data_IF_459352410753
#
_entry.id   IF_459352410753
#
_cell.length_a   1.000
_cell.length_b   1.000
_cell.length_c   1.000
_cell.angle_alpha   90.00
_cell.angle_beta   90.00
_cell.angle_gamma   90.00
#
_symmetry.space_group_name_H-M   'P 1'
#
loop_
_entity.id
_entity.type
_entity.pdbx_description
1 polymer ?
#
# COMPACT_ATOMS: atom_id res chain seq x y z
N UNK A 1 -9.38 5.35 -23.85
CA UNK A 1 -9.32 6.55 -23.42
C UNK A 1 -7.64 6.84 -23.23
N UNK A 2 -6.99 7.50 -24.17
CA UNK A 2 -6.03 7.89 -24.23
C UNK A 2 -5.53 9.07 -22.78
N UNK A 3 -4.86 8.42 -21.74
CA UNK A 3 -4.51 9.27 -20.28
C UNK A 3 -2.72 9.83 -20.83
N UNK A 4 -2.95 11.25 -20.82
CA UNK A 4 -1.39 11.83 -21.12
C UNK A 4 -0.61 11.10 -20.10
N UNK A 5 0.62 11.44 -21.31
CA UNK A 5 2.04 11.10 -20.17
C UNK A 5 2.09 11.99 -18.65
N UNK A 6 1.88 12.63 -18.93
CA UNK A 6 2.09 13.56 -17.72
C UNK A 6 0.73 12.84 -16.54
N UNK A 7 -0.32 12.54 -16.58
CA UNK A 7 -1.20 12.44 -15.74
C UNK A 7 -0.84 11.21 -15.20
N UNK A 8 -0.18 9.85 -16.12
CA UNK A 8 0.87 9.09 -15.65
C UNK A 8 1.99 9.21 -14.20
N UNK A 9 2.79 10.24 -14.86
CA UNK A 9 4.10 10.59 -14.00
C UNK A 9 3.25 10.96 -12.52
N UNK A 10 1.95 11.98 -12.70
CA UNK A 10 1.35 12.33 -11.36
C UNK A 10 0.67 11.20 -10.78
N UNK A 11 0.19 10.22 -11.08
CA UNK A 11 -0.34 9.25 -10.51
C UNK A 11 0.47 8.36 -10.14
N UNK A 12 1.58 8.31 -10.65
CA UNK A 12 2.58 7.38 -10.39
C UNK A 12 3.77 8.14 -9.00
N UNK A 13 4.23 8.89 -9.13
CA UNK A 13 4.11 10.38 -8.08
C UNK A 13 3.50 9.90 -6.66
N UNK A 14 2.36 10.34 -6.79
CA UNK A 14 1.04 10.15 -6.00
C UNK A 14 1.09 8.73 -5.49
N UNK A 15 1.46 7.94 -5.94
CA UNK A 15 1.17 6.09 -5.55
C UNK A 15 2.78 5.77 -4.59
N UNK A 16 4.06 6.42 -5.36
CA UNK A 16 5.39 6.58 -4.48
C UNK A 16 5.35 7.52 -3.21
N UNK A 17 4.44 8.47 -3.04
CA UNK A 17 4.42 9.24 -1.46
C UNK A 17 3.21 7.86 -0.73
N UNK A 18 2.31 7.32 -1.33
CA UNK A 18 1.67 6.40 -0.17
C UNK A 18 2.92 5.20 0.17
N UNK A 19 3.60 4.50 -0.62
CA UNK A 19 4.26 3.43 -0.21
C UNK A 19 4.68 3.97 0.95
N UNK A 20 5.72 4.70 1.19
CA UNK A 20 6.04 4.87 2.51
C UNK A 20 5.10 5.31 3.62
N UNK A 21 3.85 5.73 3.60
CA UNK A 21 2.45 6.25 4.44
C UNK A 21 1.79 4.92 5.10
N UNK A 22 1.93 3.59 3.69
CA UNK A 22 1.10 2.26 3.98
C UNK A 22 2.35 1.75 4.74
N UNK A 23 3.84 1.64 4.22
CA UNK A 23 5.02 0.45 4.97
C UNK A 23 5.17 1.35 6.18
N UNK A 24 4.92 2.10 6.72
CA UNK A 24 4.96 3.22 7.85
C UNK A 24 4.29 2.11 8.61
N UNK A 25 2.65 2.06 8.63
CA UNK A 25 1.64 1.50 9.06
C UNK A 25 1.99 0.08 9.28
N UNK A 26 2.10 -0.64 8.20
CA UNK A 26 3.01 -1.75 8.06
C UNK A 26 3.72 -2.35 9.40
N UNK A 27 5.10 -1.52 9.04
CA UNK A 27 5.92 -1.71 10.24
C UNK A 27 5.50 -1.19 11.84
N UNK A 28 4.52 -0.31 11.59
CA UNK A 28 4.33 -0.08 13.05
C UNK A 28 3.54 -0.77 13.77
N UNK A 29 2.68 -1.85 12.68
CA UNK A 29 2.28 -3.19 13.36
C UNK A 29 2.44 -3.95 13.61
N UNK A 30 3.84 -4.07 12.92
CA UNK A 30 4.95 -5.35 13.20
C UNK A 30 5.40 -4.98 14.52
N UNK A 31 5.87 -3.82 14.91
CA UNK A 31 6.37 -3.22 15.69
C UNK A 31 5.52 -3.35 17.28
N UNK A 32 4.93 -2.66 16.87
CA UNK A 32 4.05 -2.31 18.27
C UNK A 32 2.93 -3.29 18.31
N UNK A 33 2.69 -4.65 17.85
CA UNK A 33 1.43 -5.04 18.06
C UNK A 33 -0.16 -4.59 17.25
N UNK A 34 0.08 -3.09 17.35
CA UNK A 34 -1.30 -2.70 16.94
C UNK A 34 -1.30 -2.16 15.57
N UNK A 35 -2.80 -1.71 15.17
CA UNK A 35 -3.15 -1.35 13.84
C UNK A 35 -4.16 0.08 13.59
N UNK A 36 -4.45 1.27 13.01
CA UNK A 36 -5.02 1.81 13.96
C UNK A 36 -6.69 1.38 12.80
N UNK A 37 -7.84 1.75 13.68
CA UNK A 37 -8.88 1.33 12.78
C UNK A 37 -9.98 2.20 13.16
N UNK A 38 -9.51 3.60 11.83
CA UNK A 38 -10.19 4.67 11.96
C UNK A 38 -10.54 5.33 13.11
N UNK A 39 -11.26 4.98 14.36
CA UNK A 39 -11.40 5.38 15.68
C UNK A 39 -11.22 4.99 16.62
N UNK A 40 -10.31 3.49 16.76
CA UNK A 40 -9.98 2.92 17.61
C UNK A 40 -8.71 2.05 17.20
N UNK A 41 -7.85 1.70 17.93
CA UNK A 41 -6.74 0.47 17.23
C UNK A 41 -7.13 -1.46 17.48
N UNK A 42 -6.94 -1.51 16.93
CA UNK A 42 -6.57 -3.30 17.19
C UNK A 42 -5.26 -3.54 17.63
N UNK A 43 -5.44 -4.46 18.50
CA UNK A 43 -4.58 -5.33 19.52
C UNK A 43 -3.80 -6.36 18.95
N UNK A 44 -2.99 -7.58 18.45
CA UNK A 44 -2.53 -8.13 18.18
C UNK A 44 -3.03 -9.44 19.65
N UNK A 45 -2.56 -8.50 20.60
CA UNK A 45 -2.79 -9.53 21.74
C UNK A 45 -4.85 -9.62 22.32
N UNK A 46 -5.38 -9.37 21.84
CA UNK A 46 -6.73 -9.05 21.95
C UNK A 46 -7.61 -10.08 21.10
N UNK A 47 -7.24 -9.78 19.54
CA UNK A 47 -7.83 -10.09 18.58
C UNK A 47 -6.64 -10.95 17.46
N UNK A 48 -6.01 -11.72 17.58
CA UNK A 48 -4.86 -11.70 16.60
C UNK A 48 -5.09 -12.31 15.03
N UNK A 49 -6.52 -12.96 15.05
CA UNK A 49 -6.39 -13.41 14.01
C UNK A 49 -7.33 -11.83 13.00
N UNK A 50 -7.72 -11.37 13.70
CA UNK A 50 -8.82 -9.74 12.91
C UNK A 50 -6.85 -9.45 12.61
N UNK A 51 -6.15 -9.02 13.50
CA UNK A 51 -5.21 -8.17 13.40
C UNK A 51 -3.83 -8.85 11.95
N UNK A 52 -4.21 -10.58 12.21
CA UNK A 52 -3.53 -10.91 11.02
C UNK A 52 -4.24 -10.30 9.73
N UNK A 53 -5.33 -10.87 9.48
CA UNK A 53 -6.01 -10.03 8.29
C UNK A 53 -5.88 -8.98 7.84
N UNK A 54 -5.78 -7.82 8.77
CA UNK A 54 -6.17 -6.57 8.52
C UNK A 54 -4.66 -6.34 8.50
N UNK A 55 -3.51 -6.45 8.56
CA UNK A 55 -2.22 -6.44 8.51
C UNK A 55 -1.92 -6.96 6.98
N UNK A 56 -2.43 -8.67 6.80
CA UNK A 56 -1.87 -8.80 5.29
C UNK A 56 -2.99 -7.91 4.25
N UNK A 57 -4.21 -7.48 4.75
CA UNK A 57 -4.59 -6.26 3.50
C UNK A 57 -3.82 -4.90 3.45
N UNK A 58 -3.10 -4.33 4.23
CA UNK A 58 -2.35 -3.65 4.66
C UNK A 58 -0.86 -3.46 3.53
N UNK A 59 -0.25 -5.25 3.70
CA UNK A 59 0.84 -5.97 2.96
C UNK A 59 0.00 -5.55 1.75
N UNK A 60 -0.95 -6.32 1.50
CA UNK A 60 -1.39 -6.39 -0.21
C UNK A 60 -1.55 -4.99 -0.64
N UNK A 61 -2.13 -3.84 -0.33
CA UNK A 61 -2.17 -2.78 -0.28
C UNK A 61 -0.63 -2.29 -0.76
N UNK A 62 0.31 -2.44 0.17
CA UNK A 62 1.25 -1.86 0.22
C UNK A 62 2.38 -2.41 -1.37
N UNK A 63 2.42 -3.82 -1.78
CA UNK A 63 2.43 -4.25 -2.93
C UNK A 63 1.78 -3.69 -4.18
N UNK A 64 0.69 -3.74 -4.13
CA UNK A 64 -0.63 -3.24 -5.27
C UNK A 64 0.07 -1.94 -5.48
N UNK A 65 -0.11 -1.21 -4.66
CA UNK A 65 0.82 0.32 -4.91
C UNK A 65 1.97 0.50 -5.41
N UNK A 66 2.64 -0.20 -4.66
CA UNK A 66 4.40 -0.42 -4.94
C UNK A 66 4.38 -0.63 -6.12
N UNK A 67 3.53 -1.81 -7.15
CA UNK A 67 3.77 -1.97 -8.00
C UNK A 67 3.29 -1.03 -9.20
N UNK A 68 2.08 -0.60 -8.79
CA UNK A 68 1.46 0.13 -9.80
C UNK A 68 2.54 1.77 -10.11
N UNK A 69 3.12 2.24 -8.87
CA UNK A 69 4.21 3.18 -8.79
C UNK A 69 5.18 2.78 -9.68
N UNK A 70 5.66 1.57 -9.21
CA UNK A 70 7.02 1.10 -10.37
C UNK A 70 6.74 1.78 -11.59
N UNK A 71 5.43 0.82 -12.19
CA UNK A 71 4.75 0.52 -13.79
C UNK A 71 4.81 1.87 -13.92
N UNK A 72 3.87 2.76 -13.30
CA UNK A 72 4.22 4.08 -14.34
C UNK A 72 4.66 4.54 -13.80
N UNK A 73 6.02 4.75 -13.09
CA UNK A 73 7.09 5.54 -12.96
C UNK A 73 8.55 5.27 -14.22
N UNK A 74 8.49 3.89 -14.09
CA UNK A 74 9.78 2.91 -14.89
C UNK A 74 9.23 2.66 -16.09
N UNK A 75 7.98 2.74 -15.90
CA UNK A 75 7.77 2.26 -17.33
C UNK A 75 7.85 0.44 -17.86
N UNK A 76 7.68 -0.42 -16.62
CA UNK A 76 7.98 -1.41 -16.74
C UNK A 76 7.28 -2.22 -17.58
N UNK A 77 5.87 -2.02 -18.61
CA UNK A 77 5.02 -2.55 -18.80
C UNK A 77 4.37 -3.81 -18.51
N UNK A 78 4.30 -3.71 -16.93
CA UNK A 78 3.62 -4.65 -16.18
C UNK A 78 1.84 -4.34 -16.91
N UNK A 79 1.22 -3.73 -17.32
CA UNK A 79 0.06 -3.59 -17.79
C UNK A 79 0.16 -4.09 -19.45
N UNK A 80 0.79 -4.43 -20.29
CA UNK A 80 0.84 -4.71 -21.16
C UNK A 80 1.12 -6.36 -21.05
N UNK A 81 1.56 -6.82 -20.32
CA UNK A 81 2.12 -8.37 -19.73
C UNK A 81 0.70 -9.18 -19.09
N UNK A 82 -0.32 -8.48 -19.02
CA UNK A 82 -1.11 -9.14 -18.33
C UNK A 82 -2.36 -9.16 -19.11
#
# INVERSE_FOLDING_TARGET
MTISPYDDLLVGLVALALVPLIGWRVLRGFREGRLPLYRTYLNRADNGSRFGVLMALHMLSLIAVGLVAADLLFNLGLRDSI
#
